data_IF_878940446598
#
_entry.id   IF_878940446598
#
_cell.length_a   1.000
_cell.length_b   1.000
_cell.length_c   1.000
_cell.angle_alpha   90.00
_cell.angle_beta   90.00
_cell.angle_gamma   90.00
#
_symmetry.space_group_name_H-M   'P 1'
#
loop_
_entity.id
_entity.type
_entity.pdbx_description
1 polymer ?
#
# COMPACT_ATOMS: atom_id res chain seq x y z
N UNK A 1 22.79 1.90 9.16
CA UNK A 1 21.23 0.78 8.47
C UNK A 1 20.51 1.51 8.63
N UNK A 2 19.79 2.01 6.92
CA UNK A 2 19.10 2.51 7.29
C UNK A 2 17.55 1.89 7.49
N UNK A 3 16.53 2.18 8.08
CA UNK A 3 15.27 1.67 8.61
C UNK A 3 14.46 2.17 7.21
N UNK A 4 13.23 1.52 6.78
CA UNK A 4 12.59 2.55 6.55
C UNK A 4 10.91 2.56 6.60
N UNK A 5 10.79 3.64 6.83
CA UNK A 5 9.33 4.05 8.17
C UNK A 5 8.46 5.04 7.12
N UNK A 6 8.18 4.84 5.75
CA UNK A 6 7.64 5.71 5.15
C UNK A 6 7.59 7.40 5.45
N UNK A 7 8.75 8.08 5.93
CA UNK A 7 9.48 9.66 5.54
C UNK A 7 9.72 9.78 4.14
N UNK A 8 9.12 10.94 4.03
CA UNK A 8 9.79 11.78 2.52
C UNK A 8 10.60 11.05 1.87
N UNK A 9 11.17 10.77 0.60
CA UNK A 9 12.07 10.08 0.35
C UNK A 9 12.68 8.73 0.93
N UNK A 10 12.09 8.08 1.73
CA UNK A 10 12.15 7.30 2.21
C UNK A 10 10.58 5.94 2.03
N UNK A 11 10.18 6.01 1.13
CA UNK A 11 8.94 5.51 1.09
C UNK A 11 8.94 3.99 0.69
N UNK A 12 8.54 3.10 1.36
CA UNK A 12 9.05 1.54 1.61
C UNK A 12 8.38 0.87 0.02
N UNK A 13 7.43 1.89 -0.85
CA UNK A 13 6.94 1.43 -1.94
C UNK A 13 7.71 2.04 -2.94
N UNK A 14 8.99 3.39 -2.88
CA UNK A 14 9.87 3.34 -3.76
C UNK A 14 10.84 2.69 -3.79
N UNK A 15 11.51 2.19 -2.68
CA UNK A 15 12.81 1.06 -2.37
C UNK A 15 12.15 -0.25 -2.63
N UNK A 16 11.19 -0.69 -2.47
CA UNK A 16 10.41 -1.59 -3.35
C UNK A 16 10.36 -2.32 -4.31
N UNK A 17 9.83 -0.93 -5.14
CA UNK A 17 9.76 -0.60 -6.99
C UNK A 17 11.87 -0.94 -7.40
N UNK A 18 12.43 0.03 -6.98
CA UNK A 18 13.31 -0.20 -6.98
C UNK A 18 14.29 -1.66 -7.28
N UNK A 19 14.33 -2.29 -5.91
CA UNK A 19 14.76 -3.58 -6.18
C UNK A 19 13.91 -4.43 -6.82
N UNK A 20 13.07 -4.46 -7.29
CA UNK A 20 12.75 -5.34 -7.89
C UNK A 20 12.47 -5.11 -9.31
N UNK A 21 12.97 -4.18 -9.64
CA UNK A 21 13.31 -4.14 -10.87
C UNK A 21 14.63 -4.29 -11.59
N UNK A 22 16.10 -4.36 -10.46
CA UNK A 22 16.77 -4.84 -10.59
C UNK A 22 17.37 -6.16 -9.92
N UNK A 23 15.94 -7.00 -9.79
CA UNK A 23 16.25 -8.68 -9.55
C UNK A 23 15.83 -9.15 -10.09
N UNK A 24 16.42 -10.22 -10.60
CA UNK A 24 15.76 -11.42 -11.07
C UNK A 24 14.57 -12.52 -10.96
N UNK A 25 14.66 -12.37 -9.17
CA UNK A 25 14.11 -13.24 -8.49
C UNK A 25 13.78 -12.40 -7.30
N UNK A 26 12.30 -11.90 -6.27
CA UNK A 26 12.40 -11.90 -5.08
C UNK A 26 11.49 -12.52 -4.11
N UNK A 27 11.98 -12.72 -2.93
CA UNK A 27 11.54 -13.88 -2.45
C UNK A 27 11.31 -12.86 -1.07
N UNK A 28 10.25 -12.59 -0.55
CA UNK A 28 9.59 -12.09 0.68
C UNK A 28 9.20 -13.57 2.05
N UNK A 29 9.57 -13.02 3.10
CA UNK A 29 9.24 -14.01 4.30
C UNK A 29 8.49 -12.78 5.32
N UNK A 30 7.81 -12.59 5.13
CA UNK A 30 6.60 -12.01 5.96
C UNK A 30 5.65 -12.34 6.72
N UNK A 31 4.87 -12.22 8.00
CA UNK A 31 4.16 -12.49 9.20
C UNK A 31 2.66 -12.61 8.36
N UNK A 32 2.23 -11.06 7.46
CA UNK A 32 0.85 -11.00 7.26
C UNK A 32 1.35 -10.49 5.79
N UNK A 33 0.19 -10.52 4.45
CA UNK A 33 0.34 -9.77 3.61
C UNK A 33 -1.24 -8.93 3.10
N UNK A 34 -1.59 -8.06 2.87
CA UNK A 34 -2.44 -7.73 1.83
C UNK A 34 -2.72 -7.66 0.87
N UNK A 35 -3.78 -8.04 0.21
CA UNK A 35 -3.49 -8.81 -0.84
C UNK A 35 -3.79 -6.97 -2.14
N UNK A 36 -3.88 -5.62 -2.12
CA UNK A 36 -3.99 -5.11 -2.02
C UNK A 36 -2.71 -4.50 -2.26
N UNK A 37 -2.21 -5.08 -0.83
CA UNK A 37 -0.35 -4.37 -1.66
C UNK A 37 0.08 -5.14 -2.59
N UNK A 38 -0.34 -5.97 -3.43
CA UNK A 38 0.02 -6.89 -4.60
C UNK A 38 -0.44 -5.73 -5.51
N UNK A 39 -1.34 -5.17 -5.89
CA UNK A 39 -1.41 -4.06 -7.13
C UNK A 39 -0.37 -2.72 -7.32
N UNK A 40 -0.08 -2.37 -5.99
CA UNK A 40 0.90 -1.79 -5.82
C UNK A 40 2.47 -1.74 -6.52
N UNK A 41 2.52 -2.93 -6.76
CA UNK A 41 4.02 -3.81 -7.48
C UNK A 41 3.76 -4.16 -8.68
N UNK A 42 2.57 -4.91 -8.84
CA UNK A 42 2.08 -5.46 -10.41
C UNK A 42 2.55 -5.10 -11.56
N UNK A 43 2.89 -3.66 -11.53
CA UNK A 43 3.38 -3.25 -12.98
C UNK A 43 4.62 -3.04 -12.64
N UNK A 44 5.33 -3.57 -11.88
CA UNK A 44 6.87 -3.62 -12.12
C UNK A 44 7.54 -5.28 -12.36
N UNK A 45 6.65 -6.10 -12.45
CA UNK A 45 7.07 -6.83 -12.72
C UNK A 45 7.62 -7.18 -14.37
N UNK A 46 8.66 -8.47 -14.47
CA UNK A 46 9.03 -8.41 -16.06
C UNK A 46 8.11 -9.26 -16.21
N UNK A 47 8.11 -8.94 -17.93
CA UNK A 47 6.79 -9.92 -19.14
C UNK A 47 7.55 -11.12 -18.84
N UNK A 48 8.79 -11.14 -19.03
CA UNK A 48 9.35 -12.50 -19.41
C UNK A 48 9.17 -13.39 -17.97
N UNK A 49 8.43 -14.12 -18.05
CA UNK A 49 8.15 -14.89 -17.17
C UNK A 49 8.63 -16.39 -17.57
N UNK A 50 10.15 -16.62 -17.62
CA UNK A 50 10.88 -17.71 -17.91
C UNK A 50 10.29 -18.69 -17.20
N UNK A 51 8.81 -19.98 -17.26
CA UNK A 51 8.76 -21.04 -16.37
C UNK A 51 9.02 -21.06 -14.68
N UNK A 52 9.60 -19.91 -13.99
CA UNK A 52 9.82 -20.26 -13.00
C UNK A 52 9.09 -18.75 -12.45
N UNK A 53 8.70 -18.55 -10.68
CA UNK A 53 8.04 -17.52 -10.08
C UNK A 53 8.76 -16.50 -9.78
N UNK A 54 8.62 -15.21 -10.51
CA UNK A 54 9.63 -14.42 -10.24
C UNK A 54 9.10 -14.12 -8.77
N UNK A 55 8.29 -14.10 -8.39
CA UNK A 55 7.52 -13.54 -6.64
C UNK A 55 7.51 -14.83 -5.98
N UNK A 56 8.81 -15.50 -4.68
CA UNK A 56 8.07 -16.29 -4.03
C UNK A 56 7.71 -15.56 -2.19
N UNK A 57 6.76 -15.68 -1.69
CA UNK A 57 6.23 -15.51 -0.59
C UNK A 57 6.06 -16.81 0.47
N UNK A 58 6.87 -16.62 1.22
CA UNK A 58 6.69 -17.35 2.75
C UNK A 58 6.16 -17.00 3.76
N UNK A 59 4.98 -17.11 4.00
CA UNK A 59 3.92 -16.22 5.30
C UNK A 59 3.86 -16.91 6.63
N UNK A 60 3.27 -16.78 7.52
CA UNK A 60 2.87 -17.56 8.89
C UNK A 60 1.52 -17.65 8.19
N UNK A 61 1.66 -19.46 8.73
CA UNK A 61 0.34 -19.68 7.92
C UNK A 61 -0.81 -19.84 9.41
N UNK A 62 -0.59 -18.84 10.65
CA UNK A 62 -1.30 -18.55 11.54
C UNK A 62 -1.18 -17.24 12.06
N UNK A 63 -2.37 -16.57 12.26
CA UNK A 63 -2.42 -15.21 12.73
C UNK A 63 -2.44 -15.41 14.20
N UNK A 64 -2.12 -14.33 15.17
CA UNK A 64 -2.44 -14.40 16.26
C UNK A 64 -3.65 -13.79 16.71
N UNK A 65 -4.64 -14.17 18.29
CA UNK A 65 -5.99 -13.21 18.05
C UNK A 65 -5.76 -11.64 18.12
N UNK A 66 -4.35 -11.21 18.73
CA UNK A 66 -4.07 -9.96 18.55
C UNK A 66 -3.62 -9.24 17.48
N UNK A 67 -2.62 -9.52 16.66
CA UNK A 67 -2.48 -9.34 15.34
C UNK A 67 -3.82 -9.19 14.53
N UNK A 68 -4.68 -10.28 14.31
CA UNK A 68 -5.93 -10.15 14.02
C UNK A 68 -6.65 -8.79 14.34
N UNK A 69 -6.86 -8.57 15.62
CA UNK A 69 -7.39 -6.90 16.19
C UNK A 69 -6.59 -5.61 15.61
N UNK A 70 -5.01 -5.80 15.53
CA UNK A 70 -4.59 -5.14 15.18
C UNK A 70 -4.47 -4.86 13.28
N UNK A 71 -4.83 -5.93 13.17
CA UNK A 71 -5.47 -5.64 11.35
C UNK A 71 -6.68 -5.39 11.00
N UNK A 72 -7.75 -5.49 11.97
CA UNK A 72 -9.32 -5.02 11.98
C UNK A 72 -9.17 -3.53 12.28
N UNK A 73 -8.51 -2.73 13.42
CA UNK A 73 -8.52 -1.53 13.63
C UNK A 73 -8.00 -1.12 12.73
N UNK A 74 -6.71 -1.22 11.98
CA UNK A 74 -6.10 -0.79 11.11
C UNK A 74 -6.75 -0.62 9.72
N UNK A 75 -7.60 -1.37 9.73
CA UNK A 75 -8.55 -1.48 8.05
C UNK A 75 -9.58 -0.50 8.67
N UNK A 76 -10.32 -0.31 9.75
CA UNK A 76 -11.38 0.76 10.65
C UNK A 76 -10.57 1.76 10.25
N UNK A 77 -9.44 2.06 10.43
CA UNK A 77 -9.02 3.18 10.85
C UNK A 77 -8.87 3.74 9.42
N UNK A 78 -8.21 2.97 8.30
CA UNK A 78 -7.85 3.57 6.99
C UNK A 78 -9.30 3.68 6.23
N UNK A 79 -10.42 3.37 6.51
CA UNK A 79 -11.78 3.63 5.77
C UNK A 79 -12.06 4.90 6.65
N UNK A 80 -12.11 4.88 7.56
CA UNK A 80 -12.91 6.76 8.45
C UNK A 80 -11.72 7.12 7.84
N UNK A 81 -10.69 7.41 7.22
CA UNK A 81 -9.66 8.13 7.08
C UNK A 81 -10.30 8.41 5.60
N UNK A 82 -10.49 7.72 4.53
CA UNK A 82 -11.08 7.56 3.39
C UNK A 82 -11.94 8.77 3.32
N UNK A 83 -13.06 8.17 4.35
CA UNK A 83 -14.44 9.25 4.58
C UNK A 83 -14.29 10.36 5.01
N UNK A 84 -13.41 10.91 5.59
CA UNK A 84 -13.20 12.51 6.13
C UNK A 84 -12.61 12.37 4.64
N UNK A 85 -11.61 12.20 4.03
CA UNK A 85 -11.03 12.94 3.04
C UNK A 85 -12.12 13.16 2.04
N UNK A 86 -13.03 12.07 1.86
CA UNK A 86 -14.15 12.41 0.56
C UNK A 86 -14.94 13.72 1.05
N UNK A 87 -15.22 13.31 2.43
CA UNK A 87 -16.19 14.84 2.37
C UNK A 87 -15.22 16.04 2.70
N UNK A 88 -13.60 16.37 3.20
CA UNK A 88 -13.19 17.78 2.82
C UNK A 88 -13.00 17.99 1.56
N UNK A 89 -12.86 16.72 0.51
CA UNK A 89 -13.05 17.24 -0.52
C UNK A 89 -14.23 17.95 -1.06
N UNK A 90 -15.34 17.28 -0.95
CA UNK A 90 -17.02 17.73 -1.18
C UNK A 90 -16.98 18.75 -0.68
N UNK A 91 -16.36 19.27 0.51
CA UNK A 91 -16.58 20.73 1.47
C UNK A 91 -16.05 21.60 0.35
N UNK A 92 -14.96 21.60 0.01
CA UNK A 92 -13.53 22.19 -0.81
C UNK A 92 -14.67 22.03 -2.45
N UNK A 93 -15.46 21.66 -2.97
CA UNK A 93 -15.92 21.63 -4.24
C UNK A 93 -16.91 22.91 -3.74
N UNK A 94 -18.09 22.95 -2.60
CA UNK A 94 -19.51 23.25 -2.53
C UNK A 94 -18.59 24.98 -2.06
N UNK A 95 -17.11 25.04 -1.57
CA UNK A 95 -16.98 26.17 -1.02
C UNK A 95 -16.59 27.08 -2.34
N UNK A 96 -15.66 26.45 -3.41
CA UNK A 96 -15.52 27.04 -4.78
C UNK A 96 -16.78 27.38 -5.60
N UNK A 97 -17.74 26.36 -5.73
CA UNK A 97 -19.16 26.61 -5.97
C UNK A 97 -19.63 28.19 -5.37
N UNK A 98 -19.86 28.31 -4.31
CA UNK A 98 -20.06 29.20 -3.26
C UNK A 98 -19.57 30.33 -4.22
N UNK A 99 -18.25 30.46 -4.07
CA UNK A 99 -17.67 31.63 -4.21
C UNK A 99 -18.01 32.09 -6.00
N UNK A 100 -17.86 31.03 -6.77
CA UNK A 100 -18.34 31.50 -8.21
C UNK A 100 -19.59 32.05 -8.57
N UNK A 101 -20.15 31.54 -7.54
CA UNK A 101 -22.02 32.22 -7.76
C UNK A 101 -22.18 33.62 -7.07
N UNK A 102 -21.08 34.02 -6.35
CA UNK A 102 -20.48 35.07 -5.88
C UNK A 102 -20.14 36.51 -6.55
N UNK A 103 -20.04 36.31 -7.99
CA UNK A 103 -19.70 37.39 -8.50
C UNK A 103 -20.41 37.43 -10.06
#
# INVERSE_FOLDING_TARGET
MNTIDNSPDRELIKVLKDQMRLSEKAKFAIGYFFLTGFSLVKSDFSDNYDNSPFLKIVMGNETTYPTKEELVAGYKLRELFKQRMVEDLQKRELSVSLLSYKW
#
